data_IF_807271930630
#
_entry.id   IF_807271930630
#
_cell.length_a   1.000
_cell.length_b   1.000
_cell.length_c   1.000
_cell.angle_alpha   90.00
_cell.angle_beta   90.00
_cell.angle_gamma   90.00
#
_symmetry.space_group_name_H-M   'P 1'
#
loop_
_entity.id
_entity.type
_entity.pdbx_description
1 polymer ?
#
# COMPACT_ATOMS: atom_id res chain seq x y z
N UNK A 1 -3.28 6.99 23.51
CA UNK A 1 -4.44 7.02 22.17
C UNK A 1 -3.56 6.19 21.41
N UNK A 2 -3.63 5.43 20.64
CA UNK A 2 -3.15 4.82 19.15
C UNK A 2 -3.41 5.86 18.43
N UNK A 3 -1.88 6.23 17.79
CA UNK A 3 -1.64 6.67 16.67
C UNK A 3 -2.13 5.59 15.43
N UNK A 4 -2.55 6.15 14.18
CA UNK A 4 -2.61 5.81 12.38
C UNK A 4 -1.13 5.86 11.91
N UNK A 5 -0.89 4.63 10.97
CA UNK A 5 0.43 4.52 10.13
C UNK A 5 0.51 6.06 9.73
N UNK A 6 -0.93 6.50 8.98
CA UNK A 6 -0.68 7.62 7.86
C UNK A 6 0.26 9.31 9.42
N UNK A 7 -0.75 9.04 10.32
CA UNK A 7 -0.18 10.56 11.43
C UNK A 7 1.40 9.47 11.70
N UNK A 8 1.49 8.51 11.95
CA UNK A 8 3.08 8.20 12.43
C UNK A 8 4.17 8.36 11.21
N UNK A 9 3.47 8.24 9.95
CA UNK A 9 4.73 8.69 9.21
C UNK A 9 4.72 10.32 8.69
N UNK A 10 3.43 10.83 8.98
CA UNK A 10 3.74 12.23 8.77
C UNK A 10 4.83 12.94 9.70
N UNK A 11 4.37 12.16 10.94
CA UNK A 11 5.39 12.91 11.64
C UNK A 11 7.02 12.25 12.38
N UNK A 12 7.14 11.33 11.62
CA UNK A 12 8.47 10.68 12.10
C UNK A 12 9.02 9.74 10.72
N UNK A 13 8.74 10.02 9.33
CA UNK A 13 9.43 9.48 7.93
C UNK A 13 10.50 10.09 7.85
N UNK A 14 10.94 11.58 8.21
CA UNK A 14 12.27 12.09 8.09
C UNK A 14 13.37 11.13 8.81
N UNK A 15 13.25 10.34 9.67
CA UNK A 15 13.96 9.74 11.03
C UNK A 15 13.75 8.22 11.01
N UNK A 16 12.93 7.87 9.74
CA UNK A 16 13.02 6.34 9.66
C UNK A 16 13.80 5.91 8.97
N UNK A 17 14.68 4.70 9.36
CA UNK A 17 15.27 3.99 8.91
C UNK A 17 14.93 2.82 8.02
N UNK A 18 15.65 2.21 7.05
CA UNK A 18 14.88 0.96 6.12
C UNK A 18 14.38 0.04 7.08
N UNK A 19 15.58 -0.32 8.55
CA UNK A 19 15.08 -1.24 9.04
C UNK A 19 13.45 -1.17 9.66
N UNK A 20 13.18 -0.16 10.13
CA UNK A 20 12.18 0.37 10.69
C UNK A 20 11.15 0.56 9.58
N UNK A 21 11.16 1.20 8.48
CA UNK A 21 10.37 0.62 7.49
C UNK A 21 9.82 -0.79 7.00
N UNK A 22 11.01 -1.42 7.30
CA UNK A 22 10.82 -3.08 6.96
C UNK A 22 10.12 -3.73 7.91
N UNK A 23 10.21 -3.21 8.83
CA UNK A 23 9.57 -4.04 10.69
C UNK A 23 8.05 -3.14 10.10
N UNK A 24 7.64 -2.56 10.09
CA UNK A 24 6.12 -2.09 9.82
C UNK A 24 5.86 -2.74 8.53
N UNK A 25 5.85 -2.99 7.56
CA UNK A 25 5.11 -3.51 6.54
C UNK A 25 5.75 -5.11 6.90
N UNK A 26 6.30 -5.50 7.66
CA UNK A 26 6.65 -7.05 8.74
C UNK A 26 5.43 -7.04 9.21
N UNK A 27 5.18 -6.02 10.22
CA UNK A 27 4.27 -6.15 10.74
C UNK A 27 3.00 -6.38 10.97
N UNK A 28 2.46 -5.47 9.52
CA UNK A 28 1.33 -5.60 8.46
C UNK A 28 0.99 -6.72 8.06
N UNK A 29 2.29 -7.34 7.34
CA UNK A 29 1.89 -8.74 6.32
C UNK A 29 1.68 -10.21 7.34
N UNK A 30 2.30 -9.78 8.89
CA UNK A 30 1.72 -11.06 9.81
C UNK A 30 0.43 -10.95 9.72
N UNK A 31 -0.36 -9.72 10.68
CA UNK A 31 -1.20 -9.31 10.56
C UNK A 31 -2.68 -9.76 9.49
N UNK A 32 -2.31 -9.36 8.11
CA UNK A 32 -3.09 -9.86 6.59
C UNK A 32 -2.95 -11.55 7.06
N UNK A 33 -1.93 -11.97 6.72
CA UNK A 33 -1.29 -13.27 6.94
C UNK A 33 -2.40 -14.24 8.23
N UNK A 34 -2.98 -13.43 9.13
CA UNK A 34 -4.01 -14.14 10.09
C UNK A 34 -5.03 -13.82 9.66
N UNK A 35 -5.79 -12.68 9.09
CA UNK A 35 -6.96 -12.16 8.98
C UNK A 35 -7.43 -13.45 7.45
N UNK A 36 -6.33 -13.35 6.51
CA UNK A 36 -6.81 -14.64 5.02
C UNK A 36 -6.53 -16.02 5.79
N UNK A 37 -5.65 -16.83 7.19
CA UNK A 37 -5.76 -17.54 7.50
C UNK A 37 -7.17 -18.07 8.37
N UNK A 38 -7.59 -17.10 8.32
CA UNK A 38 -9.05 -17.11 9.16
C UNK A 38 -10.25 -17.31 7.59
N UNK A 39 -9.83 -17.75 6.32
CA UNK A 39 -10.36 -17.81 5.35
C UNK A 39 -11.22 -16.38 5.25
N UNK A 40 -10.73 -15.24 5.68
CA UNK A 40 -11.45 -14.10 5.58
C UNK A 40 -10.61 -12.80 4.58
N UNK A 41 -11.17 -11.62 4.06
CA UNK A 41 -10.07 -10.74 2.98
C UNK A 41 -10.76 -9.31 4.16
N UNK A 42 -9.76 -8.48 4.37
CA UNK A 42 -10.24 -7.48 4.87
C UNK A 42 -10.76 -6.33 4.16
N UNK A 43 -10.55 -6.39 2.74
CA UNK A 43 -11.49 -5.10 1.69
C UNK A 43 -11.54 -4.07 2.31
N UNK A 44 -10.58 -3.18 3.15
CA UNK A 44 -10.77 -1.93 3.54
C UNK A 44 -9.35 -2.05 3.60
N UNK A 45 -8.36 -2.27 3.15
CA UNK A 45 -6.79 -2.08 3.93
C UNK A 45 -6.27 -0.74 3.68
N UNK A 46 -5.67 0.23 4.68
CA UNK A 46 -5.16 1.21 4.15
C UNK A 46 -4.70 1.83 5.40
N UNK A 47 -3.60 2.83 5.46
CA UNK A 47 -2.62 3.64 6.47
C UNK A 47 -3.89 4.46 7.46
N UNK A 48 -4.75 4.77 7.55
CA UNK A 48 -5.54 4.88 8.57
C UNK A 48 -6.34 3.68 9.74
N UNK A 49 -6.13 2.54 8.54
CA UNK A 49 -6.61 1.39 9.58
C UNK A 49 -5.27 0.71 10.18
N UNK A 50 -4.35 0.89 10.33
CA UNK A 50 -3.52 0.10 11.05
C UNK A 50 -3.06 0.96 12.70
N UNK A 51 -2.68 0.64 13.15
CA UNK A 51 -2.32 1.19 14.61
C UNK A 51 -0.88 0.74 15.00
N UNK A 52 -0.53 2.10 15.53
CA UNK A 52 0.86 1.48 16.24
C UNK A 52 0.23 1.43 17.86
N UNK A 53 0.75 -0.14 18.52
CA UNK A 53 0.07 -0.81 19.59
C UNK A 53 1.12 -1.04 20.48
N UNK A 54 1.63 -1.09 21.57
CA UNK A 54 3.34 -1.77 22.28
C UNK A 54 4.17 -1.80 21.28
N UNK A 55 4.30 -0.48 20.06
CA UNK A 55 5.26 -0.73 19.67
C UNK A 55 6.06 -1.43 18.47
N UNK A 56 4.17 -2.02 18.22
CA UNK A 56 3.99 -2.30 17.02
C UNK A 56 2.97 -2.05 15.68
N UNK A 57 2.84 -2.60 14.87
CA UNK A 57 1.49 -1.61 13.74
C UNK A 57 0.94 -3.08 13.36
N UNK A 58 -0.47 -2.91 14.09
CA UNK A 58 -1.89 -3.87 14.15
C UNK A 58 -2.68 -3.26 12.99
N UNK A 59 -2.91 -4.65 12.13
CA UNK A 59 -4.31 -4.19 11.36
C UNK A 59 -5.70 -4.28 12.68
N UNK A 60 -6.28 -3.24 11.83
CA UNK A 60 -7.57 -2.47 12.89
C UNK A 60 -8.97 -2.60 11.95
N UNK A 61 -9.79 -2.27 12.36
CA UNK A 61 -10.91 -1.77 11.43
C UNK A 61 -11.70 -2.90 10.93
N UNK A 62 -12.22 -3.83 11.35
CA UNK A 62 -12.67 -5.14 10.77
C UNK A 62 -14.02 -5.16 10.71
N UNK A 63 -14.55 -4.19 10.23
CA UNK A 63 -16.13 -3.93 10.18
C UNK A 63 -16.41 -4.41 8.73
N UNK A 64 -15.68 -3.86 7.72
CA UNK A 64 -15.99 -4.76 6.51
C UNK A 64 -15.13 -6.07 6.42
N UNK A 65 -14.67 -7.04 7.23
CA UNK A 65 -13.42 -8.17 6.92
C UNK A 65 -14.86 -8.99 7.48
N UNK A 66 -14.42 -9.91 5.97
CA UNK A 66 -15.86 -11.25 5.50
C UNK A 66 -14.91 -12.38 4.98
N UNK A 67 -16.11 -13.27 4.83
CA UNK A 67 -15.48 -14.49 4.09
C UNK A 67 -15.33 -14.61 2.69
N UNK A 68 -14.14 -14.96 2.24
CA UNK A 68 -13.77 -15.18 0.94
C UNK A 68 -14.92 -15.58 0.13
N UNK A 69 -15.87 -16.46 0.60
CA UNK A 69 -17.02 -16.67 -0.22
C UNK A 69 -18.04 -15.82 -0.28
N UNK A 70 -17.98 -15.15 0.48
CA UNK A 70 -19.17 -14.05 0.31
C UNK A 70 -18.90 -12.25 0.11
N UNK A 71 -18.63 -12.27 -1.28
CA UNK A 71 -18.21 -11.05 -1.59
C UNK A 71 -19.45 -10.08 -1.43
N UNK A 72 -18.41 -8.30 -1.51
CA UNK A 72 -19.50 -7.77 -1.63
C UNK A 72 -19.77 -7.35 -2.54
N UNK A 73 -21.24 -6.73 -2.84
CA UNK A 73 -21.94 -6.33 -4.36
C UNK A 73 -21.65 -5.11 -4.17
N UNK A 74 -20.46 -4.31 -4.12
CA UNK A 74 -20.23 -3.26 -3.96
C UNK A 74 -18.77 -2.59 -4.01
N UNK A 75 -18.40 -1.24 -4.14
CA UNK A 75 -17.06 -0.91 -4.49
C UNK A 75 -17.10 0.02 -3.31
N UNK A 76 -16.39 -0.27 -2.22
CA UNK A 76 -15.74 0.05 -1.11
C UNK A 76 -14.38 -0.01 -0.39
N UNK A 77 -14.24 0.91 0.23
CA UNK A 77 -12.91 1.42 0.32
C UNK A 77 -11.98 2.68 0.55
N UNK A 78 -10.87 2.57 0.67
CA UNK A 78 -10.43 4.10 0.33
C UNK A 78 -9.87 4.22 -1.31
N UNK A 79 -10.02 5.10 -1.97
CA UNK A 79 -10.04 4.82 -3.81
C UNK A 79 -8.40 4.44 -3.68
N UNK A 80 -7.23 4.95 -3.22
CA UNK A 80 -6.19 4.96 -3.72
C UNK A 80 -4.99 3.35 -3.45
N UNK A 81 -6.11 2.57 -2.41
CA UNK A 81 -5.73 1.50 -1.71
C UNK A 81 -6.14 0.42 -2.63
N UNK A 82 -7.51 0.44 -3.63
CA UNK A 82 -8.14 -0.50 -3.97
C UNK A 82 -7.42 -0.96 -5.43
N UNK A 83 -7.37 -2.37 -5.49
CA UNK A 83 -7.32 -3.22 -6.33
C UNK A 83 -7.75 -2.55 -7.92
N UNK A 84 -7.59 -2.66 -8.92
CA UNK A 84 -8.30 -2.16 -10.07
C UNK A 84 -8.93 -3.26 -10.72
N UNK A 85 -8.59 -4.19 -10.23
CA UNK A 85 -10.03 -5.37 -10.32
C UNK A 85 -11.09 -4.65 -9.86
N UNK A 86 -10.94 -4.71 -8.66
CA UNK A 86 -12.29 -4.31 -7.64
C UNK A 86 -12.71 -2.67 -7.78
N UNK A 87 -12.02 -1.88 -8.45
CA UNK A 87 -12.36 -0.38 -9.25
C UNK A 87 -13.69 -0.61 -10.02
N UNK A 88 -13.13 -1.85 -10.77
CA UNK A 88 -14.27 -2.13 -12.28
C UNK A 88 -15.51 -2.93 -11.91
N UNK A 89 -15.53 -3.52 -10.61
CA UNK A 89 -16.71 -3.78 -10.15
C UNK A 89 -16.45 -5.11 -10.00
N UNK A 90 -15.43 -6.22 -9.98
CA UNK A 90 -15.10 -7.55 -9.75
C UNK A 90 -14.96 -7.83 -8.62
N UNK A 91 -15.12 -8.95 -7.85
CA UNK A 91 -14.98 -9.14 -6.31
C UNK A 91 -13.75 -8.91 -5.90
N UNK A 92 -13.75 -8.16 -4.36
CA UNK A 92 -12.65 -8.60 -3.78
C UNK A 92 -12.08 -9.80 -3.33
N UNK A 93 -10.90 -9.99 -3.19
CA UNK A 93 -10.24 -11.06 -3.23
C UNK A 93 -8.75 -10.97 -2.22
N UNK A 94 -8.21 -12.00 -1.53
CA UNK A 94 -7.09 -12.07 -0.98
C UNK A 94 -5.88 -11.49 -1.99
N UNK A 95 -6.00 -11.74 -3.24
CA UNK A 95 -4.99 -10.61 -4.16
C UNK A 95 -4.86 -9.58 -4.31
N UNK A 96 -6.47 -8.69 -3.87
CA UNK A 96 -7.09 -7.37 -3.71
C UNK A 96 -6.20 -7.19 -2.61
N UNK A 97 -6.38 -7.59 -1.33
CA UNK A 97 -5.75 -6.66 -0.13
C UNK A 97 -4.40 -7.16 -0.43
N UNK A 98 -3.50 -7.95 -0.83
CA UNK A 98 -2.13 -7.87 -1.29
C UNK A 98 -1.67 -6.40 -2.21
N UNK A 99 -3.06 -6.00 -3.28
CA UNK A 99 -2.71 -5.20 -4.08
C UNK A 99 -2.84 -3.66 -2.77
N UNK A 100 -3.27 -3.75 -1.75
CA UNK A 100 -3.49 -2.47 -0.77
C UNK A 100 -2.34 -2.78 0.15
N UNK A 101 -1.41 -4.06 0.18
CA UNK A 101 -0.06 -3.86 0.59
C UNK A 101 1.01 -3.39 -0.32
N UNK A 102 0.78 -3.64 -1.35
CA UNK A 102 1.68 -2.79 -1.99
C UNK A 102 1.24 -1.10 -2.05
N UNK A 103 0.81 -0.60 -2.02
CA UNK A 103 0.05 1.01 -1.58
C UNK A 103 0.63 1.22 -0.32
N UNK A 104 0.28 0.18 0.58
CA UNK A 104 0.76 0.53 2.06
C UNK A 104 3.06 0.69 1.88
N UNK A 105 3.26 -0.24 1.19
CA UNK A 105 4.88 -0.10 0.88
C UNK A 105 5.22 1.25 0.58
N UNK A 106 4.75 1.12 -0.88
CA UNK A 106 4.66 2.63 -1.02
C UNK A 106 4.68 3.53 0.10
N UNK A 107 3.32 3.99 0.61
CA UNK A 107 3.11 5.23 1.35
C UNK A 107 4.19 5.56 2.44
N UNK A 108 4.85 3.88 2.79
CA UNK A 108 5.82 3.64 4.16
C UNK A 108 7.10 4.08 3.62
N UNK A 109 7.44 3.91 2.26
CA UNK A 109 8.61 4.79 1.05
C UNK A 109 8.46 5.93 1.46
N UNK A 110 7.63 6.64 0.64
CA UNK A 110 7.53 8.06 0.44
C UNK A 110 7.35 9.00 1.70
N UNK A 111 6.61 8.53 2.54
CA UNK A 111 6.22 9.32 3.92
C UNK A 111 4.68 10.15 3.26
N UNK A 112 4.16 9.72 2.46
CA UNK A 112 3.28 10.71 1.23
C UNK A 112 2.13 9.52 1.39
N UNK A 113 0.53 10.73 1.37
CA UNK A 113 -0.56 10.21 1.21
C UNK A 113 -0.31 9.20 -0.65
N UNK A 114 -0.55 8.33 -0.98
CA UNK A 114 -0.94 8.01 -2.25
C UNK A 114 -1.57 8.46 -3.01
N UNK A 115 -1.30 9.06 -4.26
CA UNK A 115 -1.98 9.85 -4.76
C UNK A 115 -2.58 11.65 -4.39
N UNK A 116 -1.72 11.93 -3.23
CA UNK A 116 -2.22 13.24 -3.34
C UNK A 116 -2.50 14.33 -3.96
N UNK A 117 -1.92 14.64 -5.24
CA UNK A 117 -2.38 15.83 -5.84
C UNK A 117 -3.93 15.70 -6.78
N UNK A 118 -4.11 14.17 -6.59
CA UNK A 118 -5.35 14.14 -7.53
C UNK A 118 -6.96 13.87 -6.32
N UNK A 119 -7.73 14.17 -7.15
CA UNK A 119 -9.18 13.84 -6.78
C UNK A 119 -9.72 12.47 -6.53
N UNK A 120 -9.74 12.30 -5.50
CA UNK A 120 -10.36 10.65 -5.69
C UNK A 120 -11.89 10.51 -5.78
N UNK A 121 -11.80 10.20 -7.53
CA UNK A 121 -12.83 10.33 -8.43
C UNK A 121 -12.59 9.32 -9.34
N UNK A 122 -13.89 9.43 -10.43
CA UNK A 122 -13.90 8.81 -11.22
C UNK A 122 -12.42 8.73 -12.38
N UNK A 123 -11.81 10.20 -12.48
CA UNK A 123 -10.42 10.01 -13.10
C UNK A 123 -9.48 9.53 -12.36
N UNK A 124 -9.32 9.44 -11.31
CA UNK A 124 -8.32 8.55 -10.55
C UNK A 124 -8.28 7.09 -10.49
N UNK A 125 -10.18 6.81 -10.20
CA UNK A 125 -10.09 5.30 -10.57
C UNK A 125 -9.98 5.25 -12.35
N UNK A 126 -10.78 5.73 -12.95
CA UNK A 126 -9.89 5.61 -14.64
C UNK A 126 -8.28 5.57 -14.83
N UNK A 127 -7.56 6.12 -14.09
CA UNK A 127 -6.26 6.42 -14.36
C UNK A 127 -5.32 5.35 -13.69
N UNK A 128 -6.02 4.91 -12.89
CA UNK A 128 -5.79 2.97 -11.70
C UNK A 128 -5.72 2.38 -12.65
N UNK A 129 -6.97 2.47 -13.14
CA UNK A 129 -7.39 1.47 -14.05
C UNK A 129 -6.35 0.97 -15.54
N UNK A 130 -6.59 2.07 -15.73
CA UNK A 130 -5.62 2.16 -16.97
C UNK A 130 -3.84 2.49 -16.76
N UNK A 131 -3.52 2.04 -15.75
CA UNK A 131 -2.14 1.47 -15.15
C UNK A 131 -1.26 2.34 -13.93
N UNK A 132 -2.14 3.40 -14.25
CA UNK A 132 -1.13 4.60 -13.37
C UNK A 132 -1.09 3.97 -11.47
N UNK A 133 0.60 4.18 -11.53
CA UNK A 133 0.64 3.80 -10.13
C UNK A 133 1.26 4.64 -9.83
N UNK A 134 1.82 5.03 -8.20
CA UNK A 134 2.46 5.93 -7.79
C UNK A 134 3.48 6.04 -7.75
N UNK A 135 4.56 7.22 -8.28
CA UNK A 135 6.11 7.34 -8.61
C UNK A 135 6.86 6.60 -7.56
N UNK A 136 7.93 5.99 -7.40
CA UNK A 136 8.52 5.16 -6.82
C UNK A 136 9.86 5.93 -6.79
N UNK A 137 9.95 6.69 -5.43
CA UNK A 137 10.80 7.61 -4.65
C UNK A 137 12.50 6.81 -4.67
N UNK A 138 12.98 7.87 -4.91
CA UNK A 138 14.42 7.65 -5.08
C UNK A 138 15.32 7.15 -3.44
N UNK A 139 16.00 6.32 -3.81
CA UNK A 139 16.89 5.53 -2.28
C UNK A 139 15.45 4.46 -1.65
N UNK A 140 14.37 4.28 -2.22
CA UNK A 140 13.62 2.86 -2.46
C UNK A 140 14.65 1.76 -2.51
N UNK A 141 14.71 0.49 -1.63
CA UNK A 141 15.62 -0.44 -1.89
C UNK A 141 15.22 -1.42 -2.75
N UNK A 142 16.04 -1.93 -4.02
CA UNK A 142 15.60 -2.76 -5.09
C UNK A 142 15.02 -3.90 -4.91
N UNK A 143 14.97 -4.81 -3.94
CA UNK A 143 13.98 -5.83 -3.58
C UNK A 143 12.77 -5.66 -3.07
N UNK A 144 12.58 -4.01 -2.27
CA UNK A 144 11.72 -3.47 -1.96
C UNK A 144 10.84 -2.89 -2.68
N UNK A 145 11.47 -2.66 -3.83
CA UNK A 145 10.57 -1.76 -5.11
C UNK A 145 10.16 -3.18 -5.90
N UNK A 146 10.87 -3.91 -5.78
CA UNK A 146 10.91 -5.49 -6.85
C UNK A 146 9.45 -6.17 -6.99
N UNK A 147 9.23 -6.36 -4.87
CA UNK A 147 8.19 -6.62 -4.24
C UNK A 147 6.87 -5.87 -4.36
N UNK A 148 7.01 -4.32 -3.74
CA UNK A 148 6.01 -3.87 -4.24
C UNK A 148 5.41 -3.66 -5.70
N UNK A 149 6.31 -3.66 -6.38
CA UNK A 149 5.82 -3.94 -7.85
C UNK A 149 5.20 -4.97 -8.49
N UNK A 150 5.67 -6.03 -7.81
CA UNK A 150 4.75 -7.46 -7.85
C UNK A 150 3.02 -7.24 -7.51
N UNK A 151 3.35 -6.80 -5.82
CA UNK A 151 1.89 -7.05 -5.63
C UNK A 151 1.01 -5.97 -6.13
N UNK A 152 1.55 -4.75 -6.93
CA UNK A 152 0.37 -3.95 -7.23
C UNK A 152 -0.31 -4.36 -9.24
N UNK A 153 0.55 -5.34 -9.54
CA UNK A 153 0.34 -5.91 -10.83
C UNK A 153 -1.55 -5.78 -10.92
N UNK A 154 -2.00 -5.06 -12.18
CA UNK A 154 -2.93 -5.23 -12.51
C UNK A 154 -3.34 -6.51 -12.70
N UNK A 155 -2.97 -7.71 -12.99
CA UNK A 155 -3.56 -9.00 -13.37
C UNK A 155 -3.32 -9.61 -11.81
N UNK A 156 -4.60 -9.69 -11.12
CA UNK A 156 -4.18 -10.49 -9.54
C UNK A 156 -3.61 -11.92 -9.61
N UNK A 157 -3.71 -12.58 -10.59
CA UNK A 157 -3.31 -13.98 -10.70
C UNK A 157 -1.48 -13.65 -10.95
N UNK A 158 -1.36 -12.43 -10.86
CA UNK A 158 0.64 -12.29 -10.93
C UNK A 158 1.12 -12.02 -9.67
N UNK A 159 0.31 -11.37 -8.54
CA UNK A 159 0.49 -10.70 -7.44
C UNK A 159 1.08 -12.23 -6.26
N UNK A 160 2.01 -12.04 -5.72
CA UNK A 160 2.38 -13.09 -4.98
C UNK A 160 1.37 -13.47 -3.90
N UNK A 161 0.81 -15.07 -3.29
CA UNK A 161 -0.31 -15.56 -2.13
C UNK A 161 0.33 -15.15 -0.83
N UNK A 162 0.02 -15.00 -0.26
CA UNK A 162 0.26 -14.34 1.03
C UNK A 162 1.63 -15.64 1.73
N UNK A 163 1.47 -17.07 1.40
CA UNK A 163 2.49 -17.13 1.86
C UNK A 163 3.59 -16.45 1.11
N UNK A 164 4.14 -16.56 -0.41
CA UNK A 164 5.22 -16.25 -1.06
C UNK A 164 5.61 -14.60 -0.41
N UNK A 165 4.41 -14.15 -0.04
CA UNK A 165 4.68 -12.61 0.02
C UNK A 165 5.40 -12.64 1.29
N UNK A 166 4.62 -13.11 2.14
CA UNK A 166 5.34 -12.93 3.85
C UNK A 166 6.89 -13.70 3.14
N UNK A 167 7.26 -14.80 3.02
CA UNK A 167 8.77 -15.09 2.92
C UNK A 167 9.31 -14.05 2.06
N UNK A 168 9.22 -13.50 1.17
CA UNK A 168 10.51 -12.41 0.85
C UNK A 168 10.24 -11.31 1.77
N UNK A 169 9.15 -10.63 2.69
CA UNK A 169 9.37 -9.95 3.21
C UNK A 169 9.75 -10.02 4.21
N UNK A 170 10.10 -11.20 4.88
CA UNK A 170 11.26 -11.69 5.89
C UNK A 170 12.30 -11.88 6.07
N UNK A 171 12.89 -12.20 4.42
CA UNK A 171 13.89 -12.14 3.89
C UNK A 171 14.96 -10.80 3.32
N UNK A 172 13.99 -10.15 3.35
CA UNK A 172 14.38 -8.48 3.24
C UNK A 172 14.58 -8.73 4.84
N UNK A 173 13.46 -8.69 5.34
CA UNK A 173 13.69 -8.32 7.01
C UNK A 173 14.50 -8.53 7.60
N UNK A 174 15.41 -10.12 7.29
CA UNK A 174 16.42 -10.45 7.96
C UNK A 174 17.83 -10.08 7.33
N UNK A 175 17.96 -9.16 6.09
CA UNK A 175 18.91 -8.43 5.10
C UNK A 175 19.18 -7.22 6.07
N UNK A 176 18.26 -6.60 5.85
CA UNK A 176 18.45 -5.16 7.33
C UNK A 176 18.35 -5.46 8.50
N UNK A 177 17.93 -6.38 9.29
CA UNK A 177 17.95 -6.68 10.58
C UNK A 177 19.62 -7.04 10.99
N UNK A 178 20.36 -7.74 9.68
CA UNK A 178 21.66 -7.98 10.55
C UNK A 178 22.50 -7.10 9.19
N UNK A 179 22.27 -5.82 8.90
CA UNK A 179 23.49 -5.41 8.54
C UNK A 179 23.68 -4.63 9.80
N UNK A 180 25.04 -4.51 9.67
CA UNK A 180 25.58 -3.24 10.36
C UNK A 180 25.06 -1.84 10.03
N UNK A 181 25.27 -1.23 11.42
CA UNK A 181 24.48 0.46 10.76
C UNK A 181 26.31 1.13 10.26
N UNK A 182 27.25 0.17 10.48
CA UNK A 182 28.53 0.74 9.00
C UNK A 182 27.94 0.20 7.46
N UNK A 183 27.30 -0.26 7.37
CA UNK A 183 27.26 -0.46 5.92
C UNK A 183 25.88 0.00 5.23
N UNK A 184 25.30 0.88 6.14
CA UNK A 184 23.94 1.35 5.71
C UNK A 184 24.25 2.93 5.08
N UNK A 185 25.48 3.36 5.66
CA UNK A 185 25.62 5.21 5.20
C UNK A 185 26.27 4.92 3.62
N UNK A 186 26.81 4.09 2.97
CA UNK A 186 27.51 4.10 1.67
C UNK A 186 26.17 3.74 0.79
N UNK A 187 25.19 3.35 1.05
CA UNK A 187 23.98 3.51 0.24
C UNK A 187 22.93 4.58 0.51
N UNK A 188 22.96 5.28 1.58
CA UNK A 188 22.09 6.47 1.64
C UNK A 188 22.51 7.28 1.90
N UNK A 189 22.51 7.91 0.47
CA UNK A 189 22.71 9.27 0.59
C UNK A 189 21.39 9.97 1.13
N UNK A 190 22.01 10.96 2.02
CA UNK A 190 21.00 11.59 2.93
C UNK A 190 20.14 12.69 2.02
N UNK A 191 19.17 11.97 1.37
CA UNK A 191 17.71 13.14 0.48
C UNK A 191 17.64 13.95 1.56
N UNK A 192 17.41 14.72 1.78
CA UNK A 192 16.62 15.92 2.99
C UNK A 192 15.82 17.01 1.46
N UNK A 193 14.20 15.91 1.53
CA UNK A 193 13.67 16.21 1.17
C UNK A 193 13.04 17.84 1.83
N UNK A 194 12.12 19.05 1.58
CA UNK A 194 11.90 19.88 1.79
C UNK A 194 10.54 19.36 1.84
N UNK A 195 9.49 18.76 3.02
CA UNK A 195 7.93 19.03 3.55
C UNK A 195 7.88 20.20 3.22
N UNK A 196 6.87 20.74 2.11
CA UNK A 196 6.74 21.78 2.07
C UNK A 196 4.96 21.61 2.48
N UNK A 197 4.84 21.83 3.83
CA UNK A 197 4.07 21.09 5.10
C UNK A 197 2.80 22.57 4.77
N UNK A 198 2.19 22.74 3.74
CA UNK A 198 1.25 23.60 3.00
C UNK A 198 0.09 22.83 1.99
N UNK A 199 -0.74 21.64 2.67
CA UNK A 199 -1.01 20.35 1.81
C UNK A 199 -2.32 20.99 3.17
N UNK A 200 -3.60 21.81 2.81
CA UNK A 200 -4.75 21.49 3.68
C UNK A 200 -5.61 20.39 3.61
N UNK A 201 -5.51 19.97 5.06
CA UNK A 201 -5.93 19.07 5.19
C UNK A 201 -7.57 18.13 5.18
N UNK A 202 -8.12 18.63 3.91
CA UNK A 202 -9.14 18.35 3.68
C UNK A 202 -9.50 17.12 2.56
N UNK A 203 -8.45 16.75 1.94
CA UNK A 203 -8.84 16.28 0.70
C UNK A 203 -9.17 14.26 1.04
N UNK A 204 -10.77 13.79 1.02
CA UNK A 204 -10.98 12.65 1.31
C UNK A 204 -10.09 11.51 1.21
N UNK A 205 -8.91 11.05 2.10
CA UNK A 205 -8.90 9.83 2.29
C UNK A 205 -9.46 8.57 3.06
N UNK A 206 -10.45 9.03 3.09
CA UNK A 206 -11.69 8.32 3.84
C UNK A 206 -12.09 7.10 2.82
N UNK A 207 -12.78 5.93 3.42
CA UNK A 207 -13.13 4.57 2.85
C UNK A 207 -14.62 5.45 2.94
N UNK A 208 -15.38 4.90 1.39
CA UNK A 208 -16.34 5.21 1.29
C UNK A 208 -16.97 4.02 -0.05
N UNK A 209 -18.39 4.49 0.12
CA UNK A 209 -19.01 3.51 -1.51
C UNK A 209 -18.62 4.06 -2.92
N UNK A 210 -18.43 3.75 -4.09
CA UNK A 210 -17.89 4.16 -4.98
C UNK A 210 -18.70 3.35 -5.77
N UNK A 211 -19.29 4.46 -7.15
CA UNK A 211 -20.14 3.82 -8.01
C UNK A 211 -18.95 4.55 -9.37
N UNK A 212 -18.52 3.53 -9.81
CA UNK A 212 -17.88 3.79 -11.73
C UNK A 212 -18.59 2.43 -12.24
N UNK A 213 -18.84 3.24 -13.50
CA UNK A 213 -19.39 2.54 -14.64
C UNK A 213 -18.67 2.97 -15.73
N UNK A 214 -18.56 1.55 -16.85
CA UNK A 214 -17.84 1.99 -18.09
C UNK A 214 -16.16 2.01 -18.32
N UNK A 215 -15.71 1.72 -17.04
CA UNK A 215 -13.96 1.52 -17.04
C UNK A 215 -14.04 0.31 -17.94
N UNK A 216 -12.60 0.44 -18.59
CA UNK A 216 -12.21 -0.58 -19.15
C UNK A 216 -11.52 -1.98 -18.15
N UNK A 217 -11.27 -3.13 -18.69
CA UNK A 217 -10.14 -3.63 -18.11
C UNK A 217 -8.90 -3.43 -17.62
N UNK A 218 -8.35 -3.56 -16.03
CA UNK A 218 -7.44 -3.15 -15.60
C UNK A 218 -5.81 -3.39 -16.61
N UNK A 219 -5.31 -3.02 -16.79
CA UNK A 219 -3.61 -3.02 -17.34
C UNK A 219 -2.63 -2.33 -16.19
N UNK A 220 -1.59 -3.11 -16.45
CA UNK A 220 -0.06 -2.24 -16.17
C UNK A 220 0.47 -1.57 -17.05
N UNK A 221 0.69 -0.01 -16.63
CA UNK A 221 1.33 0.68 -17.36
C UNK A 221 2.26 0.28 -18.33
N UNK A 222 2.14 0.47 -19.98
CA UNK A 222 3.11 0.13 -21.13
C UNK A 222 4.59 1.01 -20.43
N UNK A 223 5.96 0.50 -20.63
CA UNK A 223 7.01 1.40 -20.79
C UNK A 223 6.63 2.28 -21.70
N UNK A 224 6.43 3.44 -21.47
CA UNK A 224 5.74 4.22 -22.87
C UNK A 224 4.87 5.42 -22.91
N UNK A 225 3.90 5.54 -22.05
CA UNK A 225 2.89 6.20 -21.75
C UNK A 225 3.31 6.87 -20.20
N UNK A 226 4.64 7.57 -19.50
CA UNK A 226 4.75 8.46 -19.14
C UNK A 226 4.45 9.73 -19.15
N UNK A 227 3.23 10.01 -19.27
CA UNK A 227 2.83 11.53 -19.93
C UNK A 227 3.25 12.16 -18.87
N UNK A 228 4.03 12.50 -18.85
CA UNK A 228 4.87 14.00 -18.61
C UNK A 228 4.17 15.19 -18.57
N UNK A 229 3.43 15.82 -17.44
CA UNK A 229 3.00 16.78 -17.22
C UNK A 229 3.57 17.95 -15.91
#
# INVERSE_FOLDING_TARGET
MNIDLRKYLQQNHIQLTWKERIQIITDITLGLKRIHGENAIHRDLHSGNILLKNGRFDISDLGFCGPADKPLKSIYGNLPYIAPEVIIGKEQTFESDVYSIAILMWEISSGQPPFIDYGHDYDLAMNIVNGMRPNIVQGTPLEYKNLMKQCWDADPSKRPDMGVLRNKIREINLFYQNKSNESLTQSEESNNFEIDSNISNSKLFTSKLHQFEGLPEPRNATEGNILIH
#
